data_IF_087500085623
#
_entry.id   IF_087500085623
#
_cell.length_a   1.000
_cell.length_b   1.000
_cell.length_c   1.000
_cell.angle_alpha   90.00
_cell.angle_beta   90.00
_cell.angle_gamma   90.00
#
_symmetry.space_group_name_H-M   'P 1'
#
loop_
_entity.id
_entity.type
_entity.pdbx_description
1 polymer ?
#
# COMPACT_ATOMS: atom_id res chain seq x y z
N UNK A 1 -10.74 8.55 16.05
CA UNK A 1 -11.91 8.30 16.05
C UNK A 1 -12.38 7.11 15.20
N UNK A 2 -11.74 7.23 13.73
CA UNK A 2 -12.10 6.06 12.31
C UNK A 2 -11.99 4.68 12.67
N UNK A 3 -11.55 4.38 13.51
CA UNK A 3 -11.48 2.97 13.53
C UNK A 3 -12.32 2.33 15.04
N UNK A 4 -13.17 3.19 15.50
CA UNK A 4 -13.76 2.36 17.17
C UNK A 4 -14.48 1.57 17.47
N UNK A 5 -15.13 0.79 16.05
CA UNK A 5 -15.87 -0.24 15.80
C UNK A 5 -15.28 -1.25 15.41
N UNK A 6 -14.42 -1.20 14.65
CA UNK A 6 -13.06 -2.40 14.07
C UNK A 6 -12.29 -2.48 15.27
N UNK A 7 -11.71 -1.46 15.95
CA UNK A 7 -10.08 -1.95 16.47
C UNK A 7 -9.90 -3.50 17.00
N UNK A 8 -10.69 -4.07 17.10
CA UNK A 8 -10.68 -5.87 17.72
C UNK A 8 -9.87 -6.27 16.44
N UNK A 9 -10.48 -6.25 15.24
CA UNK A 9 -10.41 -7.42 14.01
C UNK A 9 -9.26 -6.64 13.11
N UNK A 10 -8.85 -5.14 13.28
CA UNK A 10 -7.77 -4.61 13.02
C UNK A 10 -6.00 -4.91 13.74
N UNK A 11 -6.30 -5.38 15.14
CA UNK A 11 -5.33 -5.69 16.15
C UNK A 11 -5.13 -6.89 15.85
N UNK A 12 -6.30 -7.96 15.44
CA UNK A 12 -5.58 -9.42 15.09
C UNK A 12 -5.14 -9.09 13.89
N UNK A 13 -5.44 -8.37 13.25
CA UNK A 13 -5.08 -8.24 11.70
C UNK A 13 -3.28 -8.34 11.74
N UNK A 14 -2.82 -6.86 12.30
CA UNK A 14 -1.51 -6.82 12.83
C UNK A 14 -1.19 -7.68 13.26
N UNK A 15 -1.36 -8.58 14.45
CA UNK A 15 -1.16 -9.67 15.06
C UNK A 15 -0.48 -10.64 14.22
N UNK A 16 -1.54 -11.16 12.88
CA UNK A 16 -1.63 -12.15 12.29
C UNK A 16 -0.47 -11.89 10.79
N UNK A 17 0.14 -9.94 11.01
CA UNK A 17 1.04 -9.47 10.14
C UNK A 17 2.41 -9.61 10.65
N UNK A 18 2.32 -9.73 11.69
CA UNK A 18 3.70 -9.68 12.83
C UNK A 18 4.22 -11.16 12.51
N UNK A 19 3.06 -12.01 12.53
CA UNK A 19 3.08 -13.54 12.67
C UNK A 19 3.76 -13.88 11.47
N UNK A 20 3.37 -13.68 9.85
CA UNK A 20 3.50 -13.73 8.15
C UNK A 20 4.67 -13.04 8.30
N UNK A 21 4.66 -11.98 8.98
CA UNK A 21 6.57 -11.30 8.73
C UNK A 21 7.56 -12.16 9.00
N UNK A 22 7.23 -12.45 10.18
CA UNK A 22 8.10 -13.46 11.07
C UNK A 22 8.64 -15.04 10.62
N UNK A 23 7.48 -15.05 9.85
CA UNK A 23 7.76 -17.01 8.89
C UNK A 23 8.24 -16.43 7.53
N UNK A 24 8.06 -14.86 7.35
CA UNK A 24 9.21 -14.54 5.77
C UNK A 24 10.31 -14.67 6.65
N UNK A 25 11.23 -14.18 7.42
CA UNK A 25 12.21 -14.11 7.98
C UNK A 25 12.75 -15.60 8.18
N UNK A 26 11.91 -16.32 8.88
CA UNK A 26 12.64 -17.89 9.18
C UNK A 26 13.09 -19.07 8.75
N UNK A 27 12.87 -18.82 7.02
CA UNK A 27 13.35 -19.71 6.29
C UNK A 27 14.88 -19.01 5.49
N UNK A 28 15.26 -17.45 5.85
CA UNK A 28 16.11 -17.22 5.54
C UNK A 28 16.75 -17.46 6.69
N UNK A 29 16.64 -17.16 8.04
CA UNK A 29 17.16 -17.59 9.58
C UNK A 29 17.89 -19.25 9.18
N UNK A 30 17.14 -19.85 8.60
CA UNK A 30 17.16 -21.63 8.84
C UNK A 30 18.36 -21.33 8.30
N UNK A 31 18.14 -21.30 6.43
CA UNK A 31 19.35 -21.08 5.40
C UNK A 31 20.62 -20.77 5.71
N UNK A 32 20.83 -19.36 6.73
CA UNK A 32 21.78 -19.18 7.20
C UNK A 32 22.49 -19.78 8.45
N UNK A 33 21.45 -20.39 9.11
CA UNK A 33 22.02 -21.44 10.13
C UNK A 33 22.47 -22.31 9.60
N UNK A 34 22.46 -23.16 8.61
CA UNK A 34 22.53 -24.64 7.71
C UNK A 34 23.75 -24.12 6.81
N UNK A 35 23.65 -22.99 6.45
CA UNK A 35 25.09 -22.73 5.86
C UNK A 35 25.95 -22.45 6.96
N UNK A 36 26.29 -21.74 7.97
CA UNK A 36 26.85 -21.79 9.39
C UNK A 36 27.45 -23.36 9.40
N UNK A 37 26.86 -24.86 9.69
CA UNK A 37 26.78 -25.53 9.78
C UNK A 37 27.33 -26.48 8.53
N UNK A 38 27.68 -26.10 7.46
CA UNK A 38 28.52 -26.96 6.32
C UNK A 38 29.38 -26.24 6.20
N UNK A 39 29.74 -24.96 6.51
CA UNK A 39 31.23 -23.70 6.62
C UNK A 39 31.95 -25.27 7.93
N UNK A 40 31.15 -25.04 8.91
CA UNK A 40 31.87 -25.61 10.18
C UNK A 40 32.41 -26.95 9.72
N UNK A 41 31.40 -28.10 8.84
CA UNK A 41 31.92 -28.86 9.00
C UNK A 41 32.84 -29.00 7.64
N UNK A 42 33.45 -28.31 6.74
CA UNK A 42 34.44 -28.28 5.92
C UNK A 42 35.55 -27.45 6.68
N UNK A 43 35.29 -26.80 7.92
CA UNK A 43 36.55 -26.69 8.80
C UNK A 43 37.02 -27.96 9.56
N UNK A 44 35.90 -28.44 9.85
CA UNK A 44 36.34 -30.36 10.67
C UNK A 44 35.50 -29.75 11.81
N UNK A 45 34.95 -28.54 12.24
CA UNK A 45 34.76 -28.54 13.46
C UNK A 45 33.24 -29.39 13.75
N UNK A 46 32.56 -29.91 12.59
CA UNK A 46 30.74 -30.31 13.17
C UNK A 46 30.37 -30.87 12.58
N UNK A 47 30.27 -32.84 12.87
CA UNK A 47 29.33 -33.52 11.91
C UNK A 47 28.45 -33.64 11.33
N UNK A 48 28.07 -33.58 9.77
CA UNK A 48 26.81 -33.02 8.81
C UNK A 48 25.78 -34.34 9.58
N UNK A 49 24.85 -34.84 9.98
CA UNK A 49 24.44 -35.91 9.98
C UNK A 49 23.16 -35.88 8.78
N UNK A 50 22.99 -37.18 8.30
CA UNK A 50 22.49 -36.84 7.04
C UNK A 50 21.13 -36.39 6.47
N UNK A 51 20.39 -36.37 8.43
CA UNK A 51 18.87 -35.81 8.33
C UNK A 51 18.67 -34.05 7.96
N UNK A 52 19.86 -33.53 8.45
CA UNK A 52 19.73 -31.98 8.11
C UNK A 52 19.30 -31.38 6.85
N UNK A 53 19.43 -31.77 5.47
CA UNK A 53 18.68 -31.49 4.72
C UNK A 53 17.22 -31.59 4.61
N UNK A 54 16.60 -32.91 5.37
CA UNK A 54 15.22 -32.77 5.09
C UNK A 54 14.70 -32.39 6.52
N UNK A 55 15.38 -31.88 7.54
CA UNK A 55 14.78 -31.18 8.49
C UNK A 55 14.80 -29.36 7.57
N UNK A 56 15.93 -29.41 7.16
CA UNK A 56 15.79 -27.76 6.75
C UNK A 56 14.73 -27.70 6.01
N UNK A 57 14.69 -28.72 4.96
CA UNK A 57 13.49 -28.67 3.84
C UNK A 57 12.09 -28.76 4.77
N UNK A 58 11.58 -29.99 5.18
CA UNK A 58 10.38 -29.36 6.12
C UNK A 58 10.24 -28.31 7.29
N UNK A 59 11.34 -27.69 7.44
CA UNK A 59 11.51 -26.54 8.37
C UNK A 59 11.10 -25.44 7.64
N UNK A 60 11.48 -24.82 6.78
CA UNK A 60 11.30 -23.94 5.34
C UNK A 60 9.85 -24.41 4.72
N UNK A 61 9.29 -25.41 4.38
CA UNK A 61 8.11 -25.67 3.98
C UNK A 61 6.83 -25.31 5.35
N UNK A 62 7.17 -25.78 6.15
CA UNK A 62 6.04 -25.32 6.94
C UNK A 62 6.02 -23.84 7.68
N UNK A 63 7.19 -23.61 7.65
CA UNK A 63 6.88 -22.09 7.70
C UNK A 63 6.29 -21.24 6.36
N UNK A 64 6.47 -21.42 5.57
CA UNK A 64 5.96 -21.28 4.27
C UNK A 64 4.39 -21.65 4.69
N UNK A 65 3.20 -22.62 4.96
CA UNK A 65 2.14 -22.88 4.87
C UNK A 65 2.09 -22.06 6.07
N UNK A 66 2.54 -22.05 6.76
CA UNK A 66 2.31 -21.38 8.44
C UNK A 66 2.04 -19.23 7.89
N UNK A 67 2.88 -18.92 6.64
CA UNK A 67 3.12 -17.43 6.34
C UNK A 67 1.78 -17.28 5.61
N UNK A 68 1.77 -18.55 5.04
CA UNK A 68 0.82 -18.93 3.53
C UNK A 68 -0.99 -18.44 4.02
N UNK A 69 -0.75 -19.17 5.77
CA UNK A 69 -2.25 -19.23 6.37
C UNK A 69 -2.37 -17.99 7.19
N UNK A 70 -1.52 -17.08 7.77
CA UNK A 70 -1.28 -15.79 8.52
C UNK A 70 -2.03 -14.88 7.43
N UNK A 71 -1.59 -14.95 6.19
CA UNK A 71 -1.41 -14.03 5.00
C UNK A 71 -2.90 -13.96 4.85
N UNK A 72 -3.19 -15.30 4.47
CA UNK A 72 -4.82 -15.28 4.39
C UNK A 72 -5.68 -15.08 5.37
N UNK A 73 -5.41 -14.71 6.27
CA UNK A 73 -6.45 -14.35 7.88
C UNK A 73 -6.32 -12.71 8.07
N UNK A 74 -4.95 -12.72 7.48
CA UNK A 74 -4.39 -11.34 7.49
C UNK A 74 -5.62 -10.50 6.60
N UNK A 75 -5.67 -11.01 5.25
CA UNK A 75 -6.45 -10.60 4.52
C UNK A 75 -7.78 -10.35 4.56
N UNK A 76 -8.20 -11.54 5.00
CA UNK A 76 -9.67 -11.76 5.18
C UNK A 76 -10.22 -10.51 6.41
N UNK A 77 -9.25 -10.75 7.14
CA UNK A 77 -9.64 -9.54 8.36
C UNK A 77 -9.83 -8.15 8.05
N UNK A 78 -8.65 -7.75 7.00
CA UNK A 78 -8.26 -6.15 6.50
C UNK A 78 -9.41 -5.81 5.94
N UNK A 79 -9.51 -6.50 4.66
CA UNK A 79 -10.38 -6.52 3.68
C UNK A 79 -12.02 -6.69 3.88
N UNK A 80 -12.49 -7.34 4.55
CA UNK A 80 -14.05 -7.05 5.25
C UNK A 80 -13.90 -5.96 5.75
N UNK A 81 -13.22 -5.24 6.80
CA UNK A 81 -13.25 -3.69 7.32
C UNK A 81 -13.26 -2.98 6.38
N UNK A 82 -12.95 -2.87 5.04
CA UNK A 82 -12.57 -2.05 4.14
C UNK A 82 -14.25 -1.77 3.40
N UNK A 83 -14.35 -3.24 2.63
CA UNK A 83 -15.72 -2.98 2.38
C UNK A 83 -17.15 -2.72 3.71
N UNK A 84 -17.03 -2.99 4.37
CA UNK A 84 -18.02 -2.63 5.56
C UNK A 84 -17.82 -1.22 5.85
N UNK A 85 -16.79 -0.26 5.65
CA UNK A 85 -16.57 0.86 5.84
C UNK A 85 -17.07 1.60 4.79
N UNK A 86 -16.78 0.93 3.58
CA UNK A 86 -17.60 1.60 2.36
C UNK A 86 -18.81 1.88 1.97
N UNK A 87 -19.89 0.95 2.12
CA UNK A 87 -20.63 0.20 2.84
C UNK A 87 -21.58 1.70 4.03
N UNK A 88 -20.85 1.69 5.23
CA UNK A 88 -21.36 2.70 5.95
C UNK A 88 -21.15 3.99 5.68
N UNK A 89 -19.78 4.40 4.77
CA UNK A 89 -19.76 5.56 3.94
C UNK A 89 -20.55 5.93 3.18
N UNK A 90 -20.84 5.55 1.73
CA UNK A 90 -21.95 5.54 1.07
C UNK A 90 -23.34 5.55 1.53
N UNK A 91 -23.93 5.17 2.61
CA UNK A 91 -24.99 5.53 4.03
C UNK A 91 -25.04 6.71 4.04
N UNK A 92 -23.89 7.46 4.60
CA UNK A 92 -24.25 8.76 5.60
C UNK A 92 -23.67 9.80 4.25
N UNK A 93 -23.21 9.53 3.56
CA UNK A 93 -23.52 10.01 2.24
C UNK A 93 -24.72 10.59 2.06
N UNK A 94 -25.35 9.12 1.69
CA UNK A 94 -26.90 9.08 0.82
C UNK A 94 -27.59 10.03 1.65
N UNK A 95 -27.79 10.14 3.10
CA UNK A 95 -28.50 10.56 4.50
C UNK A 95 -27.82 12.41 4.30
N UNK A 96 -26.92 12.52 4.16
CA UNK A 96 -26.46 13.87 3.78
C UNK A 96 -26.99 14.49 2.62
N UNK A 97 -27.32 13.60 1.72
CA UNK A 97 -27.65 14.04 -0.04
C UNK A 97 -29.08 14.56 0.21
N UNK A 98 -30.03 13.59 1.18
CA UNK A 98 -31.37 13.82 1.73
C UNK A 98 -31.28 15.24 2.01
N UNK A 99 -30.73 15.57 2.98
CA UNK A 99 -31.04 17.15 3.60
C UNK A 99 -30.20 18.15 2.81
N UNK A 100 -30.13 17.87 1.50
CA UNK A 100 -29.59 19.18 0.43
C UNK A 100 -30.87 19.92 -0.15
N UNK A 101 -30.84 20.99 -0.20
CA UNK A 101 -31.93 21.46 -0.87
C UNK A 101 -31.97 21.14 -2.38
N UNK A 102 -33.51 21.05 -3.03
CA UNK A 102 -33.37 20.86 -4.18
C UNK A 102 -32.73 21.68 -5.50
N UNK A 103 -32.51 22.81 -4.65
CA UNK A 103 -31.18 23.90 -5.20
C UNK A 103 -30.24 23.36 -5.70
N UNK A 104 -29.50 22.34 -4.65
CA UNK A 104 -28.16 21.85 -5.18
C UNK A 104 -28.03 21.20 -6.48
N UNK A 105 -29.48 20.17 -6.17
CA UNK A 105 -29.42 19.71 -7.37
C UNK A 105 -29.45 19.75 -8.91
N UNK A 106 -30.33 21.22 -8.96
CA UNK A 106 -30.17 22.16 -10.53
C UNK A 106 -29.37 22.48 -10.56
N UNK A 107 -28.22 23.19 -9.71
CA UNK A 107 -26.92 23.77 -9.72
C UNK A 107 -25.77 22.77 -10.35
N UNK A 108 -25.95 21.16 -10.09
CA UNK A 108 -24.86 20.54 -10.09
C UNK A 108 -25.43 19.31 -10.96
N UNK A 109 -24.62 19.36 -11.41
CA UNK A 109 -24.72 18.06 -12.61
C UNK A 109 -24.91 16.98 -12.00
N UNK A 110 -26.01 16.13 -12.01
CA UNK A 110 -26.27 14.71 -11.05
C UNK A 110 -25.39 13.81 -11.85
N UNK A 111 -25.23 13.81 -12.70
CA UNK A 111 -23.68 12.63 -13.29
C UNK A 111 -22.29 13.19 -12.58
N UNK A 112 -21.87 14.05 -11.96
CA UNK A 112 -20.68 14.38 -11.28
C UNK A 112 -21.12 13.83 -9.99
N UNK A 113 -21.86 14.14 -9.31
CA UNK A 113 -22.18 13.34 -8.25
C UNK A 113 -22.27 12.07 -8.21
N UNK A 114 -23.19 11.33 -9.20
CA UNK A 114 -23.00 10.32 -9.03
C UNK A 114 -21.86 9.13 -9.37
N UNK A 115 -20.91 10.22 -9.92
CA UNK A 115 -19.62 9.53 -10.44
C UNK A 115 -18.36 10.15 -9.15
N UNK A 116 -18.95 11.27 -8.00
CA UNK A 116 -18.13 10.88 -6.77
C UNK A 116 -18.37 9.92 -6.15
N UNK A 117 -20.11 9.74 -5.90
CA UNK A 117 -20.36 8.15 -4.91
C UNK A 117 -19.89 7.29 -5.36
N UNK A 118 -19.86 6.83 -6.62
CA UNK A 118 -19.72 5.47 -6.92
C UNK A 118 -18.26 4.99 -6.92
N UNK A 119 -17.59 5.85 -8.25
CA UNK A 119 -16.23 5.94 -8.37
C UNK A 119 -15.22 6.43 -7.29
N UNK A 120 -14.89 7.92 -7.34
CA UNK A 120 -13.89 8.55 -6.60
C UNK A 120 -14.09 7.93 -5.11
N UNK A 121 -15.30 7.79 -4.26
CA UNK A 121 -15.53 7.77 -3.26
C UNK A 121 -14.85 6.16 -3.05
N UNK A 122 -15.14 4.98 -4.25
CA UNK A 122 -14.58 3.73 -3.67
C UNK A 122 -13.17 3.77 -4.40
N UNK A 123 -12.45 4.83 -5.25
CA UNK A 123 -11.76 4.51 -5.50
C UNK A 123 -10.05 5.24 -3.58
N UNK A 124 -10.83 6.41 -3.16
CA UNK A 124 -10.32 7.24 -2.30
C UNK A 124 -10.28 5.64 -0.86
N UNK A 125 -11.54 4.69 -0.54
CA UNK A 125 -11.09 4.04 0.22
C UNK A 125 -10.63 2.69 0.32
N UNK A 126 -10.71 2.13 -1.46
CA UNK A 126 -9.21 1.39 -2.03
C UNK A 126 -8.41 1.48 -1.19
N UNK A 127 -7.50 2.66 -2.00
CA UNK A 127 -6.14 3.66 -1.99
C UNK A 127 -6.16 3.24 -0.34
N UNK A 128 -7.28 4.32 0.42
CA UNK A 128 -6.86 4.44 1.84
C UNK A 128 -6.46 3.45 2.53
N UNK A 129 -7.20 2.26 2.78
CA UNK A 129 -6.57 0.91 3.15
C UNK A 129 -5.31 0.34 2.52
N UNK A 130 -5.04 0.37 2.02
CA UNK A 130 -3.93 -0.50 0.76
C UNK A 130 -2.70 0.51 1.78
N UNK A 131 -2.60 2.36 1.16
CA UNK A 131 -1.74 2.86 2.01
C UNK A 131 -1.71 2.74 3.29
N UNK A 132 -2.82 2.60 4.51
CA UNK A 132 -2.66 2.11 5.90
C UNK A 132 -1.81 0.56 6.27
N UNK A 133 -2.32 -0.24 5.36
CA UNK A 133 -2.03 -1.72 5.40
C UNK A 133 -0.28 -1.52 5.19
N UNK A 134 0.11 -0.73 3.82
CA UNK A 134 1.44 -0.60 3.06
C UNK A 134 2.57 -0.31 4.39
N UNK A 135 1.69 0.88 5.29
CA UNK A 135 2.90 1.61 6.28
C UNK A 135 2.72 0.50 7.34
N UNK A 136 1.41 -0.10 8.42
CA UNK A 136 1.86 -0.51 9.17
C UNK A 136 2.73 -1.73 9.16
N UNK A 137 2.32 -2.61 8.18
CA UNK A 137 3.50 -3.97 7.43
C UNK A 137 5.09 -3.81 7.28
N UNK A 138 4.90 -2.19 6.12
CA UNK A 138 6.34 -1.77 6.12
C UNK A 138 7.27 -1.71 7.47
N UNK A 139 6.64 -0.68 8.51
CA UNK A 139 7.24 -1.02 9.89
C UNK A 139 7.22 -1.94 10.70
N UNK A 140 6.19 -3.30 10.93
CA UNK A 140 6.48 -4.57 11.19
C UNK A 140 7.59 -5.06 10.66
N UNK A 141 7.41 -5.01 9.07
CA UNK A 141 8.84 -6.12 8.91
C UNK A 141 10.16 -5.40 9.24
N UNK A 142 10.36 -4.22 9.03
CA UNK A 142 11.67 -3.56 9.55
C UNK A 142 11.61 -3.97 11.07
N UNK A 143 11.10 -3.90 11.72
CA UNK A 143 11.29 -4.42 13.04
C UNK A 143 11.91 -5.72 13.05
N UNK A 144 11.15 -6.77 12.40
CA UNK A 144 11.09 -8.08 12.82
C UNK A 144 12.51 -8.38 12.03
N UNK A 145 12.76 -7.76 10.74
CA UNK A 145 14.04 -8.19 9.89
C UNK A 145 15.17 -7.80 11.25
N UNK A 146 15.18 -6.47 11.52
CA UNK A 146 16.06 -5.68 12.70
C UNK A 146 16.33 -6.67 14.34
N UNK A 147 15.49 -7.21 14.33
CA UNK A 147 15.28 -7.89 15.64
C UNK A 147 16.04 -9.56 15.94
N UNK A 148 15.36 -10.16 13.84
CA UNK A 148 16.33 -11.01 13.76
C UNK A 148 17.86 -11.15 13.48
N UNK A 149 18.15 -10.36 12.82
CA UNK A 149 19.92 -10.08 12.51
C UNK A 149 19.97 -9.55 13.77
N UNK A 150 19.36 -8.51 15.02
CA UNK A 150 20.26 -8.34 16.23
C UNK A 150 20.73 -9.73 16.94
N UNK A 151 19.44 -11.02 16.98
CA UNK A 151 19.54 -11.88 17.33
C UNK A 151 20.74 -12.86 17.03
N UNK A 152 21.10 -13.10 15.32
CA UNK A 152 22.41 -13.76 14.96
C UNK A 152 23.76 -13.15 15.03
N UNK A 153 23.91 -11.78 14.81
CA UNK A 153 24.78 -10.61 14.73
C UNK A 153 24.53 -9.24 14.97
N UNK A 154 24.98 -9.37 16.56
CA UNK A 154 24.62 -7.61 17.09
C UNK A 154 25.35 -6.85 16.59
N UNK A 155 26.94 -6.90 16.06
CA UNK A 155 27.21 -5.50 15.23
C UNK A 155 26.67 -5.73 13.87
N UNK A 156 26.31 -6.52 12.99
CA UNK A 156 25.17 -6.15 11.96
C UNK A 156 23.82 -5.60 12.10
N UNK A 157 23.37 -5.64 13.18
CA UNK A 157 22.42 -4.92 13.55
C UNK A 157 22.15 -3.05 14.09
N UNK A 158 23.30 -2.95 14.03
CA UNK A 158 23.54 -1.70 14.51
C UNK A 158 23.71 -0.65 13.25
N UNK A 159 24.70 -1.95 12.11
CA UNK A 159 24.61 -0.86 10.71
C UNK A 159 23.39 -0.94 10.07
N UNK A 160 22.63 -1.92 10.05
CA UNK A 160 21.54 -2.39 9.37
C UNK A 160 20.34 -0.62 10.32
N UNK A 161 20.72 -0.64 11.69
CA UNK A 161 20.01 0.26 12.24
C UNK A 161 20.20 1.63 11.63
N UNK A 162 21.44 1.66 11.56
CA UNK A 162 22.31 3.53 11.23
C UNK A 162 21.60 2.92 9.59
N UNK A 163 21.53 2.15 9.06
CA UNK A 163 20.56 2.64 7.47
C UNK A 163 19.53 2.63 7.65
N UNK A 164 18.67 2.09 8.48
CA UNK A 164 17.39 2.43 8.94
C UNK A 164 17.25 3.92 8.60
N UNK A 165 17.72 4.28 9.60
CA UNK A 165 17.85 5.74 10.29
C UNK A 165 18.14 6.91 9.32
N UNK A 166 19.27 6.42 8.10
CA UNK A 166 19.51 7.91 6.99
C UNK A 166 18.44 7.55 6.07
N UNK A 167 17.89 6.08 5.73
CA UNK A 167 16.65 6.17 5.09
C UNK A 167 15.25 7.16 5.31
N UNK A 168 15.10 7.12 6.86
CA UNK A 168 13.93 7.67 7.27
C UNK A 168 14.19 9.31 6.86
N UNK A 169 15.83 9.84 7.13
CA UNK A 169 15.80 10.75 7.28
C UNK A 169 16.01 11.92 5.70
N UNK A 170 16.48 10.56 4.96
CA UNK A 170 16.39 10.89 3.29
C UNK A 170 14.84 10.86 2.76
N UNK A 171 13.39 10.26 3.41
CA UNK A 171 12.35 9.75 3.27
C UNK A 171 11.64 11.08 3.47
N UNK A 172 12.05 11.95 5.06
CA UNK A 172 11.04 13.05 5.19
C UNK A 172 11.85 13.96 4.23
N UNK A 173 12.76 14.50 4.19
CA UNK A 173 13.26 15.32 3.03
C UNK A 173 12.36 15.07 1.79
N UNK A 174 12.33 14.07 1.42
CA UNK A 174 11.63 13.91 -0.25
C UNK A 174 10.08 14.21 0.18
N UNK A 175 9.74 13.57 1.22
CA UNK A 175 8.56 13.93 1.52
C UNK A 175 7.62 15.11 1.75
N UNK A 176 8.93 15.80 2.55
CA UNK A 176 8.59 17.24 2.56
C UNK A 176 8.49 18.09 1.17
N UNK A 177 9.56 17.53 0.00
CA UNK A 177 9.46 18.36 -1.34
C UNK A 177 8.76 17.81 -2.10
N UNK A 178 8.02 16.35 -1.81
CA UNK A 178 6.93 16.31 -2.24
C UNK A 178 5.58 17.00 -1.90
N UNK A 179 5.10 16.71 -0.68
CA UNK A 179 3.73 17.62 -0.23
C UNK A 179 4.07 19.30 -0.83
N UNK A 180 5.38 19.87 -1.15
CA UNK A 180 5.75 21.27 -1.71
C UNK A 180 5.06 21.19 -3.08
N UNK A 181 5.66 20.27 -4.06
CA UNK A 181 5.13 19.96 -5.44
C UNK A 181 3.97 19.65 -5.62
N UNK A 182 3.18 18.65 -5.34
CA UNK A 182 2.15 18.18 -4.84
C UNK A 182 1.21 19.54 -5.49
N UNK A 183 0.90 19.85 -5.00
CA UNK A 183 -0.40 21.08 -5.56
C UNK A 183 0.05 21.87 -6.78
N UNK A 184 1.07 22.14 -7.19
CA UNK A 184 1.42 22.02 -8.58
C UNK A 184 0.87 20.99 -10.13
N UNK A 185 1.66 19.87 -9.32
CA UNK A 185 1.08 18.45 -9.89
C UNK A 185 -0.14 18.35 -10.09
N UNK A 186 -1.21 18.92 -8.79
CA UNK A 186 -2.59 18.37 -9.39
C UNK A 186 -3.39 19.85 -10.08
N UNK A 187 -2.25 21.00 -10.12
CA UNK A 187 -2.92 22.35 -10.76
C UNK A 187 -2.73 22.06 -12.42
N UNK A 188 -1.40 21.36 -12.79
CA UNK A 188 -1.12 20.74 -14.42
C UNK A 188 -2.33 19.79 -14.71
N UNK A 189 -2.87 19.09 -13.85
CA UNK A 189 -3.17 17.76 -14.10
C UNK A 189 -4.75 18.49 -14.41
N UNK A 190 -5.01 19.73 -13.61
CA UNK A 190 -6.98 19.96 -13.48
C UNK A 190 -6.63 20.76 -15.19
N UNK A 191 -5.30 21.46 -15.22
CA UNK A 191 -5.19 22.43 -16.63
C UNK A 191 -5.42 21.53 -18.13
N UNK A 192 -4.48 20.01 -17.90
CA UNK A 192 -4.71 19.49 -19.07
C UNK A 192 -6.01 18.64 -19.13
N UNK A 193 -7.03 18.33 -17.84
CA UNK A 193 -7.58 17.96 -17.69
C UNK A 193 -9.08 19.13 -18.43
N UNK A 194 -8.90 20.31 -18.50
CA UNK A 194 -9.75 21.27 -18.57
C UNK A 194 -9.55 21.46 -20.22
N UNK A 195 -8.34 21.58 -20.92
CA UNK A 195 -7.78 21.54 -22.20
C UNK A 195 -8.97 20.66 -23.03
N UNK A 196 -8.62 19.35 -22.41
CA UNK A 196 -8.91 17.65 -22.95
C UNK A 196 -10.81 18.02 -23.46
N UNK A 197 -11.47 18.95 -22.42
CA UNK A 197 -12.72 18.79 -22.46
C UNK A 197 -12.89 19.75 -23.09
N UNK A 198 -12.09 21.00 -23.23
CA UNK A 198 -12.14 22.00 -24.36
C UNK A 198 -12.33 21.50 -25.62
N UNK A 199 -11.06 20.90 -25.77
CA UNK A 199 -10.40 20.58 -27.39
C UNK A 199 -11.85 19.19 -27.63
N UNK A 200 -12.37 18.08 -26.62
CA UNK A 200 -13.29 17.39 -27.23
C UNK A 200 -14.86 18.03 -27.30
N UNK A 201 -15.39 19.36 -26.60
CA UNK A 201 -16.32 20.06 -26.76
C UNK A 201 -15.85 21.02 -28.13
N UNK A 202 -14.94 21.34 -28.23
CA UNK A 202 -14.64 22.37 -30.21
C UNK A 202 -14.70 21.51 -31.04
N UNK A 203 -14.42 20.56 -30.43
CA UNK A 203 -14.16 19.40 -31.90
C UNK A 203 -15.61 19.28 -32.96
N UNK A 204 -16.52 18.83 -32.45
CA UNK A 204 -17.52 19.15 -33.82
C UNK A 204 -17.83 20.62 -34.44
N UNK A 205 -17.53 21.76 -33.95
CA UNK A 205 -16.84 23.21 -34.43
C UNK A 205 -16.35 22.95 -35.60
N UNK A 206 -14.73 22.71 -35.13
CA UNK A 206 -13.41 22.51 -36.11
C UNK A 206 -14.00 21.41 -37.36
N UNK A 207 -14.16 20.42 -36.98
CA UNK A 207 -14.83 19.91 -37.87
C UNK A 207 -16.01 20.34 -39.12
N UNK A 208 -17.15 20.85 -38.44
CA UNK A 208 -17.85 22.16 -38.93
C UNK A 208 -17.27 22.96 -40.26
N UNK A 209 -15.76 23.39 -39.54
CA UNK A 209 -15.09 24.48 -40.50
C UNK A 209 -13.94 23.86 -41.54
N UNK A 210 -13.75 22.99 -41.20
CA UNK A 210 -12.21 22.09 -41.91
C UNK A 210 -11.08 22.37 -41.43
N UNK A 211 -10.67 22.93 -40.06
CA UNK A 211 -9.84 23.45 -39.74
C UNK A 211 -9.09 22.55 -38.80
N UNK A 212 -8.90 21.30 -38.79
CA UNK A 212 -8.45 20.24 -38.52
C UNK A 212 -7.05 20.64 -37.56
N UNK A 213 -6.16 21.55 -37.56
CA UNK A 213 -5.02 21.68 -37.51
C UNK A 213 -4.82 22.66 -36.45
N UNK A 214 -5.65 23.90 -36.01
CA UNK A 214 -5.52 24.90 -35.53
C UNK A 214 -6.24 24.73 -33.77
N UNK A 215 -6.89 24.13 -33.57
CA UNK A 215 -6.84 23.25 -32.10
C UNK A 215 -6.65 22.91 -31.12
N UNK A 216 -5.26 22.54 -31.83
CA UNK A 216 -4.30 21.68 -31.39
C UNK A 216 -3.27 22.16 -30.42
N UNK A 217 -3.29 23.27 -30.59
CA UNK A 217 -1.98 24.25 -29.70
C UNK A 217 -1.94 24.34 -28.52
N UNK A 218 -3.12 24.56 -27.92
CA UNK A 218 -3.16 25.12 -26.59
C UNK A 218 -3.21 23.54 -25.40
N UNK A 219 -3.63 22.58 -26.72
CA UNK A 219 -3.18 20.92 -25.75
C UNK A 219 -1.82 20.73 -25.55
N UNK A 220 -0.71 20.91 -26.75
CA UNK A 220 0.32 20.89 -26.62
C UNK A 220 0.79 21.91 -25.85
N UNK A 221 0.55 22.65 -25.34
CA UNK A 221 0.68 24.04 -24.35
C UNK A 221 0.81 23.49 -23.18
N UNK A 222 -0.25 22.82 -22.77
CA UNK A 222 -0.41 22.15 -21.52
C UNK A 222 -0.01 20.73 -21.15
#
# INVERSE_FOLDING_TARGET
>A
QWAKGYRKRMILGFVCSFFATWCTAGPVMLAAWALGRLIGNAWGESEISASLPWLCLVGITALILLRFLFTYWKNRLQESIGTERAADQRMELGDMLKRVSLGYFARNNLGDILTALTTELSTLELQSMKMVDAVINGYIQVAVILLCVAIFCPPAALVALLGVLVSAFALRGIGRQSARTAPVGHRAQEALSGAAIEYIHGLPVVKSFGQDGVSVQRFQEA
#
